data_IF_261301807347
#
_entry.id   IF_261301807347
#
_cell.length_a   1.000
_cell.length_b   1.000
_cell.length_c   1.000
_cell.angle_alpha   90.00
_cell.angle_beta   90.00
_cell.angle_gamma   90.00
#
_symmetry.space_group_name_H-M   'P 1'
#
loop_
_entity.id
_entity.type
_entity.pdbx_description
1 polymer ?
#
# COMPACT_ATOMS: atom_id res chain seq x y z
N UNK A 1 23.85 -6.45 19.59
CA UNK A 1 23.39 -5.24 19.23
C UNK A 1 21.90 -4.93 18.12
N UNK A 2 21.23 -4.57 19.22
CA UNK A 2 19.87 -4.13 18.30
C UNK A 2 19.95 -2.53 17.98
N UNK A 3 20.63 -2.41 17.06
CA UNK A 3 20.80 -1.08 16.59
C UNK A 3 20.03 -0.94 15.34
N UNK A 4 19.20 -1.87 14.80
CA UNK A 4 18.68 -2.44 13.57
C UNK A 4 17.21 -1.09 13.64
N UNK A 5 17.60 -0.01 14.23
CA UNK A 5 16.45 1.23 13.49
C UNK A 5 17.00 2.57 12.36
N UNK A 6 17.50 1.26 11.48
CA UNK A 6 17.65 2.13 10.05
C UNK A 6 16.49 2.25 8.97
N UNK A 7 15.20 1.84 9.72
CA UNK A 7 14.39 2.23 9.20
C UNK A 7 13.97 3.42 8.10
N UNK A 8 14.52 4.68 8.87
CA UNK A 8 14.08 6.15 8.55
C UNK A 8 14.45 6.59 7.35
N UNK A 9 15.18 5.89 6.67
CA UNK A 9 16.16 6.23 5.30
C UNK A 9 15.32 5.37 3.90
N UNK A 10 14.18 4.81 4.52
CA UNK A 10 13.66 4.03 3.74
C UNK A 10 12.94 4.53 2.63
N UNK A 11 12.52 5.94 3.06
CA UNK A 11 11.09 6.45 1.68
C UNK A 11 11.82 8.25 2.37
N UNK A 12 11.93 8.67 1.52
CA UNK A 12 11.57 10.44 1.05
C UNK A 12 10.32 11.08 0.91
N UNK A 13 9.56 11.63 1.75
CA UNK A 13 8.72 12.86 1.99
C UNK A 13 9.04 13.70 1.03
N UNK A 14 7.85 14.26 0.24
CA UNK A 14 8.29 15.75 -0.58
C UNK A 14 7.50 16.44 0.47
N UNK A 15 8.55 18.12 0.67
CA UNK A 15 8.45 18.66 1.68
C UNK A 15 7.33 19.54 1.47
N UNK A 16 6.73 19.14 0.20
CA UNK A 16 5.00 20.24 -0.13
C UNK A 16 3.80 19.36 1.35
N UNK A 17 3.64 20.28 1.90
CA UNK A 17 3.15 20.45 3.10
C UNK A 17 1.64 20.05 2.79
N UNK A 18 1.26 18.93 2.76
CA UNK A 18 -0.27 19.22 2.11
C UNK A 18 -1.49 20.04 2.70
N UNK A 19 -1.00 20.91 3.74
CA UNK A 19 -1.93 21.58 4.13
C UNK A 19 -1.05 22.11 5.48
N UNK A 20 -0.93 23.38 6.04
CA UNK A 20 -0.22 24.27 7.17
C UNK A 20 -1.40 23.54 8.47
N UNK A 21 -2.51 22.98 8.08
CA UNK A 21 -3.24 22.81 9.52
C UNK A 21 -3.39 21.74 9.86
N UNK A 22 -2.47 20.24 8.86
CA UNK A 22 -2.37 19.27 9.02
C UNK A 22 -1.40 19.14 9.66
N UNK A 23 -0.37 19.71 10.01
CA UNK A 23 0.75 19.58 10.84
C UNK A 23 2.03 18.62 10.01
N UNK A 24 3.12 17.75 10.23
CA UNK A 24 3.94 16.86 9.98
C UNK A 24 3.62 16.07 9.25
N UNK A 25 2.87 16.03 8.29
CA UNK A 25 2.07 14.99 7.19
C UNK A 25 2.53 15.53 6.01
N UNK A 26 3.05 14.31 5.09
CA UNK A 26 3.70 14.15 3.75
C UNK A 26 3.28 12.99 2.51
N UNK A 27 3.26 13.18 1.59
CA UNK A 27 3.11 12.10 0.61
C UNK A 27 4.24 11.30 0.23
N UNK A 28 4.84 10.09 0.50
CA UNK A 28 6.42 9.59 0.37
C UNK A 28 6.49 10.35 -1.41
N UNK A 29 7.72 10.40 -1.48
CA UNK A 29 8.04 10.74 -3.01
C UNK A 29 8.83 9.55 -3.52
N UNK A 30 9.77 8.90 -3.32
CA UNK A 30 10.86 7.68 -3.35
C UNK A 30 10.83 7.00 -2.32
N UNK A 31 11.03 5.59 -2.15
CA UNK A 31 11.62 4.26 -1.30
C UNK A 31 12.64 4.60 -2.08
N UNK A 32 13.60 3.63 -0.60
CA UNK A 32 14.89 3.22 -1.05
C UNK A 32 14.60 1.70 -1.10
N UNK A 33 14.91 1.06 -2.56
CA UNK A 33 14.84 0.18 -3.08
C UNK A 33 16.22 -0.92 -2.74
N UNK A 34 17.11 -0.12 -2.65
CA UNK A 34 19.03 -0.84 -2.33
C UNK A 34 19.05 -0.96 -1.20
N UNK A 35 18.40 -0.38 -0.33
CA UNK A 35 18.46 -0.53 1.13
C UNK A 35 17.09 -2.14 1.11
N UNK A 36 15.67 -1.73 0.78
CA UNK A 36 15.02 -3.37 1.08
C UNK A 36 15.57 -4.03 0.32
N UNK A 37 16.21 -4.47 -0.81
CA UNK A 37 16.68 -5.75 -1.34
C UNK A 37 18.14 -6.03 -0.54
N UNK A 38 19.09 -5.19 0.02
CA UNK A 38 20.01 -5.27 0.69
C UNK A 38 19.72 -6.42 2.17
N UNK A 39 18.49 -5.66 2.62
CA UNK A 39 18.02 -6.38 3.87
C UNK A 39 17.24 -7.98 3.57
N UNK A 40 16.54 -7.92 2.10
CA UNK A 40 16.04 -9.35 2.22
C UNK A 40 17.03 -10.08 2.04
N UNK A 41 17.68 -9.99 0.74
CA UNK A 41 19.08 -10.43 0.73
C UNK A 41 20.41 -10.70 1.64
N UNK A 42 19.96 -10.13 3.17
CA UNK A 42 20.44 -10.52 4.34
C UNK A 42 19.75 -11.68 4.89
N UNK A 43 18.70 -11.86 4.87
CA UNK A 43 17.99 -12.95 5.39
C UNK A 43 16.92 -11.95 6.18
N UNK A 44 16.43 -10.80 6.13
CA UNK A 44 15.97 -10.01 7.20
C UNK A 44 14.56 -9.60 6.59
N UNK A 45 13.36 -9.74 7.45
CA UNK A 45 12.20 -9.38 7.18
C UNK A 45 12.18 -7.88 7.11
N UNK A 46 12.07 -6.62 6.34
CA UNK A 46 11.81 -5.75 6.58
C UNK A 46 10.66 -5.00 7.07
N UNK A 47 10.69 -4.53 8.44
CA UNK A 47 8.88 -3.87 8.33
C UNK A 47 9.61 -2.13 9.16
N UNK A 48 8.51 -1.56 7.97
CA UNK A 48 8.40 -0.11 7.14
C UNK A 48 7.55 0.61 8.12
N UNK A 49 8.05 1.32 9.02
CA UNK A 49 7.30 2.21 9.24
C UNK A 49 6.58 3.50 8.68
N UNK A 50 4.93 3.79 8.69
CA UNK A 50 4.06 5.04 8.20
C UNK A 50 4.98 6.28 8.31
N UNK A 51 6.30 6.54 8.33
CA UNK A 51 7.27 7.26 8.24
C UNK A 51 8.24 8.18 7.47
N UNK A 52 8.29 9.19 6.91
CA UNK A 52 9.39 9.53 6.29
C UNK A 52 9.93 10.67 6.32
N UNK A 53 11.64 11.28 6.20
CA UNK A 53 12.58 12.12 6.57
C UNK A 53 12.63 13.09 4.88
N UNK A 54 12.76 14.11 5.19
CA UNK A 54 13.08 14.74 4.07
C UNK A 54 14.85 15.24 4.06
N UNK A 55 15.19 15.96 3.15
CA UNK A 55 16.54 16.32 3.14
C UNK A 55 16.98 17.19 4.41
N UNK A 56 16.52 17.94 4.69
CA UNK A 56 16.66 18.51 5.91
C UNK A 56 16.39 18.17 7.74
N UNK A 57 15.81 16.77 7.31
CA UNK A 57 15.85 15.93 8.61
C UNK A 57 14.49 15.97 8.88
N UNK A 58 13.91 17.01 8.61
CA UNK A 58 12.29 16.86 9.08
C UNK A 58 11.31 15.55 9.03
N UNK A 59 10.78 14.72 10.07
CA UNK A 59 9.84 13.47 9.67
C UNK A 59 8.85 14.11 9.76
N UNK A 60 8.29 13.44 9.05
CA UNK A 60 6.66 13.33 8.66
C UNK A 60 5.85 12.16 8.58
N UNK A 61 4.86 12.21 9.60
CA UNK A 61 3.33 11.07 8.97
C UNK A 61 3.35 11.08 7.83
N UNK A 62 3.12 9.68 6.96
CA UNK A 62 2.67 9.23 5.99
C UNK A 62 1.43 7.65 6.12
N UNK A 63 0.38 8.16 5.56
CA UNK A 63 -0.37 7.40 5.28
C UNK A 63 -0.09 6.01 5.15
N UNK A 64 -0.47 4.90 5.68
CA UNK A 64 -0.06 3.36 5.51
C UNK A 64 0.17 3.01 4.10
N UNK A 65 -1.21 3.53 3.14
CA UNK A 65 -1.44 2.88 1.98
C UNK A 65 -0.43 3.49 1.13
N UNK A 66 -0.05 4.80 1.28
CA UNK A 66 0.33 5.37 0.31
C UNK A 66 2.20 5.08 0.70
N UNK A 67 2.74 4.41 2.00
CA UNK A 67 3.90 4.14 2.50
C UNK A 67 4.21 2.71 1.54
N UNK A 68 2.73 1.83 1.65
CA UNK A 68 2.64 0.37 1.07
C UNK A 68 3.21 0.40 -0.29
N UNK A 69 2.27 1.58 -1.29
CA UNK A 69 2.88 1.86 -2.77
C UNK A 69 3.86 2.32 -2.89
N UNK A 70 4.62 2.93 -2.25
CA UNK A 70 5.99 3.33 -2.86
C UNK A 70 7.25 2.29 -2.45
N UNK A 71 6.61 1.75 -1.37
CA UNK A 71 7.61 0.69 -0.98
C UNK A 71 7.42 -0.27 -2.15
N UNK A 72 6.20 -0.99 -2.33
CA UNK A 72 5.81 -1.66 -3.50
C UNK A 72 6.11 -1.51 -4.90
N UNK A 73 6.49 -0.18 -5.28
CA UNK A 73 6.21 0.20 -6.82
C UNK A 73 7.85 0.69 -6.54
N UNK A 74 8.61 0.84 -5.36
CA UNK A 74 10.44 1.34 -5.74
C UNK A 74 10.85 -0.30 -5.35
N UNK A 75 10.45 -0.98 -5.24
CA UNK A 75 10.85 -2.54 -5.23
C UNK A 75 10.43 -3.12 -6.08
N UNK A 76 9.50 -3.24 -7.12
CA UNK A 76 9.13 -3.66 -8.28
C UNK A 76 8.05 -5.04 -7.40
N UNK A 77 7.66 -4.78 -6.74
CA UNK A 77 6.89 -6.22 -6.17
C UNK A 77 5.90 -6.66 -6.82
N UNK A 78 5.55 -8.51 -6.84
CA UNK A 78 5.42 -9.27 -7.56
C UNK A 78 3.39 -9.22 -7.26
N UNK A 79 3.45 -8.59 -5.65
CA UNK A 79 2.31 -8.67 -5.15
C UNK A 79 2.47 -7.51 -4.15
N UNK A 80 1.44 -6.82 -3.74
CA UNK A 80 1.03 -5.51 -2.54
C UNK A 80 -0.08 -6.23 -2.02
N UNK A 81 -0.34 -7.18 -0.80
CA UNK A 81 -1.43 -7.34 0.02
C UNK A 81 -1.89 -5.61 0.84
N UNK A 82 -3.00 -5.43 1.09
CA UNK A 82 -3.86 -4.74 1.88
C UNK A 82 -4.90 -4.98 2.55
N UNK A 83 -3.82 -5.40 3.79
CA UNK A 83 -5.01 -6.32 5.00
C UNK A 83 -5.56 -5.65 5.39
N UNK A 84 -6.69 -5.83 5.76
CA UNK A 84 -7.76 -4.58 6.40
C UNK A 84 -8.43 -5.45 7.05
N UNK A 85 -10.00 -4.63 7.82
CA UNK A 85 -11.18 -5.24 8.56
C UNK A 85 -12.03 -5.30 8.05
N UNK A 86 -12.06 -5.04 6.42
CA UNK A 86 -13.05 -5.62 5.37
C UNK A 86 -12.87 -7.18 5.18
N UNK A 87 -14.06 -7.96 4.20
CA UNK A 87 -13.92 -9.08 3.80
C UNK A 87 -12.87 -8.73 1.99
N UNK A 88 -13.07 -7.20 1.84
CA UNK A 88 -12.60 -7.08 0.04
C UNK A 88 -13.53 -5.71 -0.26
N UNK A 89 -13.38 -5.29 -1.79
CA UNK A 89 -14.49 -4.55 -2.39
C UNK A 89 -15.57 -5.24 -2.36
N UNK A 90 -16.77 -4.55 -2.14
CA UNK A 90 -17.98 -4.55 -2.32
C UNK A 90 -18.63 -4.30 -3.72
N UNK A 91 -19.70 -4.57 -4.15
CA UNK A 91 -20.08 -4.01 -5.47
C UNK A 91 -21.93 -3.25 -4.69
N UNK A 92 -22.85 -2.75 -5.12
CA UNK A 92 -23.78 -1.98 -4.91
C UNK A 92 -24.80 -3.15 -4.43
N UNK A 93 -24.68 -4.10 -4.08
CA UNK A 93 -25.48 -5.27 -3.66
C UNK A 93 -24.83 -5.33 -2.48
N UNK A 94 -23.37 -5.12 -1.81
CA UNK A 94 -22.68 -5.17 -1.00
C UNK A 94 -21.97 -7.17 -0.84
N UNK A 95 -22.37 -7.18 -2.05
CA UNK A 95 -21.20 -8.46 -2.49
C UNK A 95 -19.57 -8.38 -2.28
N UNK A 96 -18.97 -9.27 -2.43
CA UNK A 96 -17.78 -9.05 -2.52
C UNK A 96 -16.99 -9.01 -3.99
N UNK A 97 -16.69 -8.13 -4.40
CA UNK A 97 -16.01 -8.44 -5.81
C UNK A 97 -14.79 -9.24 -6.15
N UNK A 98 -14.56 -10.83 -6.52
CA UNK A 98 -13.65 -11.19 -6.54
C UNK A 98 -12.27 -10.80 -7.62
N UNK A 99 -12.92 -10.02 -8.15
CA UNK A 99 -11.72 -9.69 -9.10
C UNK A 99 -12.55 -8.15 -9.64
N UNK A 100 -11.59 -7.29 -9.49
CA UNK A 100 -11.65 -5.76 -9.90
C UNK A 100 -10.64 -5.45 -11.02
N UNK A 101 -10.70 -4.49 -12.18
CA UNK A 101 -10.45 -3.55 -12.62
C UNK A 101 -9.61 -2.76 -12.28
N UNK A 102 -9.03 -1.46 -13.00
CA UNK A 102 -8.80 -0.08 -13.09
C UNK A 102 -9.91 0.75 -13.51
N UNK A 103 -10.88 0.25 -14.83
CA UNK A 103 -11.78 0.54 -14.93
C UNK A 103 -12.88 0.87 -14.47
N UNK A 104 -13.11 -0.76 -13.68
CA UNK A 104 -14.60 -1.17 -12.71
C UNK A 104 -14.15 0.03 -11.41
N UNK A 105 -12.66 -0.10 -11.07
CA UNK A 105 -12.99 0.83 -9.59
C UNK A 105 -13.17 2.09 -9.98
N UNK A 106 -12.57 2.46 -11.51
CA UNK A 106 -12.93 4.11 -11.17
C UNK A 106 -14.95 4.37 -11.52
N UNK A 107 -15.41 3.18 -12.14
CA UNK A 107 -16.77 3.39 -11.88
C UNK A 107 -17.32 3.36 -10.21
N UNK A 108 -16.91 2.19 -9.50
CA UNK A 108 -17.10 2.15 -8.33
C UNK A 108 -17.35 3.46 -7.28
N UNK A 109 -15.71 4.45 -7.84
CA UNK A 109 -16.04 5.50 -7.11
C UNK A 109 -16.58 6.50 -7.86
N UNK A 110 -17.18 6.52 -8.67
CA UNK A 110 -18.21 7.99 -9.42
C UNK A 110 -19.29 7.58 -9.07
N UNK A 111 -19.66 6.68 -9.12
CA UNK A 111 -21.30 5.72 -8.60
C UNK A 111 -21.50 5.62 -7.07
N UNK A 112 -20.33 6.51 -6.60
CA UNK A 112 -20.64 6.43 -4.76
C UNK A 112 -20.67 4.83 -3.97
N UNK A 113 -20.14 3.99 -4.52
CA UNK A 113 -20.49 2.67 -4.14
C UNK A 113 -19.06 2.83 -3.29
N UNK A 114 -18.18 3.22 -3.93
CA UNK A 114 -16.37 2.90 -2.56
C UNK A 114 -16.58 4.57 -2.71
N UNK A 115 -16.42 5.01 -0.93
CA UNK A 115 -16.49 6.03 -0.55
C UNK A 115 -15.33 5.64 0.34
N UNK A 116 -15.00 7.11 0.95
CA UNK A 116 -14.09 7.55 2.40
C UNK A 116 -12.87 6.43 2.24
N UNK A 117 -12.52 5.49 2.74
CA UNK A 117 -11.65 5.02 3.45
C UNK A 117 -11.29 3.65 2.18
N UNK A 118 -12.73 3.24 1.60
CA UNK A 118 -12.33 2.04 0.61
C UNK A 118 -12.02 2.86 -0.95
N UNK A 119 -12.29 4.10 -1.22
CA UNK A 119 -11.91 4.90 -2.22
C UNK A 119 -10.61 5.28 -2.45
N UNK A 120 -9.72 5.70 -0.76
CA UNK A 120 -8.26 6.10 -0.86
C UNK A 120 -7.77 4.77 -0.95
N UNK A 121 -8.36 3.17 -0.49
CA UNK A 121 -7.27 2.06 -0.91
C UNK A 121 -7.70 1.87 -2.31
N UNK A 122 -8.66 1.97 -2.92
CA UNK A 122 -8.94 1.98 -4.63
C UNK A 122 -7.50 2.75 -5.28
N UNK A 123 -7.47 4.08 -4.57
CA UNK A 123 -6.66 4.72 -5.53
C UNK A 123 -5.30 4.30 -5.21
N UNK A 124 -5.23 4.28 -3.96
CA UNK A 124 -3.19 3.26 -4.05
C UNK A 124 -3.31 2.00 -4.81
N UNK A 125 -4.37 1.18 -4.86
CA UNK A 125 -4.25 0.09 -5.44
C UNK A 125 -3.92 0.55 -6.81
N UNK A 126 -4.83 1.37 -7.85
CA UNK A 126 -4.52 1.64 -8.63
C UNK A 126 -3.12 2.27 -9.29
N UNK A 127 -2.61 3.12 -8.22
CA UNK A 127 -1.14 3.91 -8.10
C UNK A 127 0.05 2.63 -8.15
N UNK A 128 -0.77 1.29 -7.40
CA UNK A 128 0.70 0.81 -7.09
C UNK A 128 0.69 -0.25 -8.46
N UNK A 129 -0.49 -0.68 -8.95
CA UNK A 129 -0.26 -1.31 -10.42
C UNK A 129 -0.12 -0.35 -11.45
N UNK A 130 -0.19 1.17 -11.32
CA UNK A 130 0.56 1.86 -12.30
C UNK A 130 1.82 1.96 -11.90
N UNK A 131 2.35 1.89 -10.86
CA UNK A 131 3.36 2.31 -10.55
C UNK A 131 4.75 0.71 -10.81
N UNK A 132 3.86 -0.21 -11.22
CA UNK A 132 4.44 -1.31 -11.61
C UNK A 132 4.45 -2.75 -10.74
N UNK A 133 3.96 -2.54 -9.88
CA UNK A 133 3.33 -3.79 -8.96
C UNK A 133 2.52 -4.60 -9.79
N UNK A 134 2.77 -6.31 -9.82
CA UNK A 134 2.37 -6.93 -10.82
C UNK A 134 0.35 -7.08 -10.52
N UNK A 135 0.23 -7.10 -9.35
CA UNK A 135 -0.73 -7.73 -8.64
C UNK A 135 -1.33 -6.86 -7.12
N UNK A 136 -2.32 -6.41 -6.67
CA UNK A 136 -2.56 -5.88 -5.73
C UNK A 136 -4.06 -6.54 -4.99
N UNK A 137 -4.19 -6.76 -3.70
CA UNK A 137 -4.97 -7.81 -3.46
C UNK A 137 -5.40 -6.86 -2.08
N UNK A 138 -7.01 -6.47 -1.69
CA UNK A 138 -7.43 -6.33 -0.79
C UNK A 138 -8.12 -7.24 0.08
N UNK A 139 -8.06 -7.78 1.14
CA UNK A 139 -8.43 -8.89 1.81
C UNK A 139 -8.55 -8.67 3.41
N UNK A 140 -9.49 -9.51 3.98
CA UNK A 140 -9.36 -9.44 5.50
C UNK A 140 -8.24 -9.57 6.50
N UNK A 141 -7.74 -9.14 7.01
CA UNK A 141 -6.43 -9.16 8.36
C UNK A 141 -6.32 -10.22 8.92
N UNK A 142 -7.48 -10.19 9.33
CA UNK A 142 -8.06 -10.82 10.69
C UNK A 142 -7.85 -12.47 10.23
N UNK A 143 -8.25 -12.68 9.54
CA UNK A 143 -8.12 -14.34 8.72
C UNK A 143 -7.30 -14.67 9.32
N UNK A 144 -7.00 -16.13 9.65
CA UNK A 144 -6.16 -16.92 10.04
C UNK A 144 -5.39 -17.30 8.37
N UNK A 145 -3.79 -17.52 9.10
CA UNK A 145 -2.64 -17.73 7.92
C UNK A 145 -3.20 -17.08 6.38
N UNK A 146 -4.26 -15.66 6.37
CA UNK A 146 -4.46 -15.07 5.33
C UNK A 146 -3.13 -15.10 4.28
N UNK A 147 -1.75 -14.11 4.61
CA UNK A 147 -0.90 -14.26 3.87
C UNK A 147 -0.27 -15.40 3.13
N UNK A 148 -0.23 -16.56 3.82
CA UNK A 148 0.06 -17.79 3.37
C UNK A 148 -1.37 -18.83 2.63
N UNK A 149 -2.12 -18.16 2.74
CA UNK A 149 -3.50 -18.56 1.67
C UNK A 149 -3.08 -17.78 0.43
N UNK A 150 -3.18 -16.33 0.52
CA UNK A 150 -2.99 -15.14 -0.57
C UNK A 150 -2.06 -15.79 -1.41
N UNK A 151 -0.59 -15.90 -0.78
CA UNK A 151 0.69 -17.01 -1.73
C UNK A 151 0.19 -18.08 -2.19
N UNK A 152 -0.52 -19.37 -1.62
CA UNK A 152 -1.30 -19.87 -2.05
C UNK A 152 -2.04 -19.76 -3.20
N UNK A 153 -2.05 -18.90 -4.16
CA UNK A 153 -3.86 -18.34 -5.25
C UNK A 153 -4.79 -18.37 -4.57
N UNK A 154 -5.42 -19.05 -3.14
CA UNK A 154 -6.12 -18.90 -2.79
C UNK A 154 -7.02 -17.87 -3.20
N UNK A 155 -8.59 -17.28 -3.26
CA UNK A 155 -9.06 -15.93 -3.89
C UNK A 155 -9.88 -15.81 -2.66
N UNK A 156 -9.22 -15.51 -1.70
CA UNK A 156 -9.98 -14.30 -0.80
C UNK A 156 -9.43 -12.64 -0.68
N UNK A 157 -10.99 -12.01 -0.58
CA UNK A 157 -11.26 -10.55 -0.99
C UNK A 157 -10.98 -10.12 -2.33
N UNK A 158 -10.55 -9.01 -2.77
CA UNK A 158 -10.45 -8.83 -3.83
C UNK A 158 -9.03 -8.30 -4.63
N UNK A 159 -8.57 -9.26 -5.87
CA UNK A 159 -7.80 -9.24 -6.62
C UNK A 159 -7.96 -8.06 -7.72
N UNK A 160 -7.00 -6.88 -7.55
CA UNK A 160 -7.22 -5.56 -8.16
C UNK A 160 -5.95 -5.84 -9.72
N UNK A 161 -6.24 -5.79 -10.49
CA UNK A 161 -5.59 -6.04 -11.79
C UNK A 161 -5.57 -4.97 -12.81
N UNK A 162 -4.64 -4.82 -13.61
CA UNK A 162 -4.57 -3.63 -15.05
C UNK A 162 -5.57 -3.77 -15.52
N UNK A 163 -6.24 -4.95 -15.91
CA UNK A 163 -6.90 -5.02 -17.10
C UNK A 163 -6.83 -5.18 -18.75
#
# INVERSE_FOLDING_TARGET
PADGITGINACRADAQQLRPYLGFVAKPVRSNPALLHTLIGGGFLPVVACVAGDRNGQIYNVNADQMAVSCASGFQADRLLFLTDVDGVKDGSGQVIPTLSLAQSRLLISDGIATGGMQAKLNAAADALLGGVGEVVIAPGAEPDIVARLLGGELVGTRFVRG
#
